data_IF_568572433925
#
_entry.id   IF_568572433925
#
_cell.length_a   1.000
_cell.length_b   1.000
_cell.length_c   1.000
_cell.angle_alpha   90.00
_cell.angle_beta   90.00
_cell.angle_gamma   90.00
#
_symmetry.space_group_name_H-M   'P 1'
#
loop_
_entity.id
_entity.type
_entity.pdbx_description
1 polymer ?
#
# COMPACT_ATOMS: atom_id res chain seq x y z
N UNK A 1 49.71 63.62 9.74
CA UNK A 1 48.29 64.16 8.87
C UNK A 1 47.38 62.30 8.64
N UNK A 2 46.16 63.23 7.77
CA UNK A 2 45.26 62.27 7.62
C UNK A 2 46.00 60.88 6.53
N UNK A 3 46.10 59.96 6.96
CA UNK A 3 46.12 58.76 5.75
C UNK A 3 45.35 58.35 4.93
N UNK A 4 45.24 57.96 3.81
CA UNK A 4 44.41 57.33 3.09
C UNK A 4 44.47 55.29 3.03
N UNK A 5 43.28 55.26 2.75
CA UNK A 5 42.63 53.79 2.82
C UNK A 5 43.78 52.81 1.38
N UNK A 6 44.82 51.87 1.59
CA UNK A 6 45.69 51.78 0.29
C UNK A 6 44.51 50.90 -0.22
N UNK A 7 43.63 49.71 -0.24
CA UNK A 7 42.53 49.47 -0.83
C UNK A 7 41.71 50.61 -1.65
N UNK A 8 40.97 51.58 -0.76
CA UNK A 8 39.92 52.10 -1.81
C UNK A 8 40.26 53.48 -1.96
N UNK A 9 41.23 54.14 -1.15
CA UNK A 9 41.86 55.56 -1.17
C UNK A 9 41.16 56.30 -0.80
N UNK A 10 40.20 56.32 0.43
CA UNK A 10 39.19 57.05 1.29
C UNK A 10 40.14 57.68 2.03
N UNK A 11 39.72 58.90 2.90
CA UNK A 11 40.74 59.83 3.87
C UNK A 11 39.74 58.85 4.93
N UNK A 12 41.23 58.34 5.91
CA UNK A 12 41.08 57.52 6.80
C UNK A 12 41.18 58.40 8.25
N UNK A 13 40.27 58.49 9.56
CA UNK A 13 39.91 59.58 10.59
C UNK A 13 41.64 58.58 11.04
N UNK A 14 41.79 59.68 12.02
CA UNK A 14 42.93 59.56 12.29
C UNK A 14 43.22 58.65 13.61
N UNK A 15 43.73 57.32 13.72
CA UNK A 15 43.40 55.91 14.45
C UNK A 15 42.61 55.14 14.14
N UNK A 16 42.00 55.19 12.78
CA UNK A 16 41.01 54.39 12.56
C UNK A 16 41.52 52.67 11.99
N UNK A 17 40.76 51.88 12.90
CA UNK A 17 41.48 50.34 12.68
C UNK A 17 41.19 49.97 11.59
N UNK A 18 39.87 50.50 10.75
CA UNK A 18 39.07 50.31 9.19
C UNK A 18 38.43 51.28 8.79
N UNK A 19 38.66 51.11 7.86
CA UNK A 19 38.25 51.78 6.29
C UNK A 19 36.86 52.06 6.62
N UNK A 20 35.81 52.81 6.93
CA UNK A 20 34.51 53.47 7.05
C UNK A 20 33.47 53.18 5.70
N UNK A 21 34.64 53.03 4.76
CA UNK A 21 33.81 52.83 3.26
C UNK A 21 34.04 51.64 2.98
N UNK A 22 35.15 50.95 2.77
CA UNK A 22 35.28 49.25 2.23
C UNK A 22 35.50 48.32 3.45
N UNK A 23 35.67 48.67 5.30
CA UNK A 23 35.52 47.48 5.71
C UNK A 23 36.81 46.92 5.84
N UNK A 24 38.01 47.56 5.14
CA UNK A 24 39.21 46.73 5.52
C UNK A 24 40.10 47.19 6.77
N UNK A 25 40.48 46.96 7.31
CA UNK A 25 41.74 47.13 8.04
C UNK A 25 42.57 47.61 7.87
N UNK A 26 43.11 48.73 8.42
CA UNK A 26 44.40 49.74 8.25
C UNK A 26 45.76 49.75 8.75
N UNK A 27 45.56 48.44 9.68
CA UNK A 27 46.88 49.02 10.25
C UNK A 27 47.81 48.09 9.65
N UNK A 28 48.83 48.39 9.50
CA UNK A 28 50.06 47.34 9.07
C UNK A 28 50.88 46.69 9.96
N UNK A 29 50.52 45.18 9.36
CA UNK A 29 51.32 44.06 9.42
C UNK A 29 50.50 42.78 9.35
N UNK A 30 50.39 42.65 8.05
CA UNK A 30 50.33 41.33 7.00
C UNK A 30 50.70 40.04 7.93
N UNK A 31 50.65 39.86 9.38
CA UNK A 31 51.74 39.05 9.94
C UNK A 31 51.07 38.25 11.17
N UNK A 32 49.87 38.26 11.73
CA UNK A 32 49.48 38.22 12.49
C UNK A 32 47.88 37.85 12.61
N UNK A 33 47.19 37.11 11.27
CA UNK A 33 46.28 35.99 11.65
C UNK A 33 46.71 34.54 11.68
N UNK A 34 47.68 34.15 12.65
CA UNK A 34 47.92 32.86 12.57
C UNK A 34 46.60 31.84 12.92
N UNK A 35 45.98 31.22 11.51
CA UNK A 35 44.69 30.22 11.72
C UNK A 35 45.64 29.12 12.82
N UNK A 36 44.97 29.44 14.31
CA UNK A 36 45.21 28.91 15.42
C UNK A 36 44.01 27.83 14.92
N UNK A 37 44.72 26.62 14.55
CA UNK A 37 44.08 25.34 14.76
C UNK A 37 42.77 24.77 15.37
N UNK A 38 41.60 24.77 14.96
CA UNK A 38 40.71 24.38 16.23
C UNK A 38 40.82 23.22 16.44
N UNK A 39 41.46 23.26 17.89
CA UNK A 39 41.43 21.55 18.52
C UNK A 39 40.32 20.92 17.99
N UNK A 40 40.62 19.34 17.76
CA UNK A 40 39.98 18.56 17.77
C UNK A 40 38.89 18.24 17.94
N UNK A 41 37.85 18.03 17.77
CA UNK A 41 36.80 17.65 18.66
C UNK A 41 37.15 16.60 19.25
N UNK A 42 36.96 17.13 20.64
CA UNK A 42 37.22 15.93 21.94
C UNK A 42 36.07 15.62 22.33
N UNK A 43 34.75 15.52 22.11
CA UNK A 43 33.71 14.68 22.00
C UNK A 43 32.98 13.54 21.21
N UNK A 44 34.28 12.57 21.71
CA UNK A 44 33.95 11.12 21.68
C UNK A 44 32.22 11.11 22.62
N UNK A 45 31.72 9.57 21.44
CA UNK A 45 30.33 9.81 21.78
C UNK A 45 30.54 9.00 23.69
N UNK A 46 30.19 9.84 24.68
CA UNK A 46 29.91 9.72 25.81
C UNK A 46 28.85 9.06 26.12
N UNK A 47 28.84 7.72 26.26
CA UNK A 47 27.44 7.02 26.88
C UNK A 47 26.79 7.71 27.63
N UNK A 48 25.38 8.21 27.01
CA UNK A 48 24.91 8.67 28.02
C UNK A 48 23.67 7.28 28.14
N UNK A 49 23.81 7.37 29.58
CA UNK A 49 23.11 5.95 30.29
C UNK A 49 21.49 6.62 30.24
N UNK A 50 21.14 6.54 28.99
CA UNK A 50 19.40 6.77 29.78
C UNK A 50 18.71 6.11 30.28
N UNK A 51 18.78 6.32 31.47
CA UNK A 51 18.04 5.91 32.43
C UNK A 51 16.59 6.08 32.09
N UNK A 52 15.69 5.09 31.78
CA UNK A 52 14.20 5.46 31.27
C UNK A 52 13.53 5.00 32.68
N UNK A 53 13.37 5.76 33.06
CA UNK A 53 12.29 5.63 34.70
C UNK A 53 10.65 5.55 33.92
N UNK A 54 10.60 4.64 33.83
CA UNK A 54 8.90 3.93 33.78
C UNK A 54 7.96 4.33 34.32
N UNK A 55 7.25 4.89 34.55
CA UNK A 55 6.16 5.76 35.55
C UNK A 55 5.02 4.89 36.01
N UNK A 56 5.80 4.17 37.18
CA UNK A 56 4.87 3.05 37.97
C UNK A 56 3.91 3.76 38.29
N UNK A 57 2.83 3.91 37.82
CA UNK A 57 1.03 3.97 38.10
C UNK A 57 0.46 3.41 39.32
N UNK A 58 0.85 3.47 40.68
CA UNK A 58 0.41 2.94 41.87
C UNK A 58 -1.30 2.72 41.76
N UNK A 59 -1.98 1.83 41.32
CA UNK A 59 -3.46 1.67 41.60
C UNK A 59 -3.98 1.31 40.58
N UNK A 60 -3.33 1.65 39.34
CA UNK A 60 -4.21 0.93 37.99
C UNK A 60 -3.42 0.01 37.41
N UNK A 61 -4.02 -1.75 37.44
CA UNK A 61 -3.67 -2.78 37.25
C UNK A 61 -2.61 -2.79 36.11
N UNK A 62 -1.76 -3.27 35.95
CA UNK A 62 -0.64 -3.49 34.99
C UNK A 62 -1.70 -3.57 34.20
N UNK A 63 -1.35 -2.89 32.39
CA UNK A 63 -2.29 -2.98 31.01
C UNK A 63 -2.08 -4.41 31.11
N UNK A 64 -1.20 -5.63 31.12
CA UNK A 64 -1.36 -7.10 31.16
C UNK A 64 -1.85 -7.63 31.51
N UNK A 65 -2.73 -7.43 32.87
CA UNK A 65 -3.73 -8.08 33.65
C UNK A 65 -4.71 -7.56 33.08
N UNK A 66 -5.60 -6.54 32.52
CA UNK A 66 -6.60 -5.51 31.38
C UNK A 66 -6.57 -6.56 30.55
N UNK A 67 -5.16 -6.84 29.63
CA UNK A 67 -5.43 -7.99 28.25
C UNK A 67 -5.99 -9.07 28.90
N UNK A 68 -4.97 -9.34 30.21
CA UNK A 68 -5.44 -11.40 30.31
C UNK A 68 -6.74 -11.33 31.24
N UNK A 69 -7.45 -10.55 31.58
CA UNK A 69 -9.04 -10.13 31.62
C UNK A 69 -9.81 -10.35 30.40
N UNK A 70 -9.62 -9.59 29.79
CA UNK A 70 -10.03 -9.30 28.27
C UNK A 70 -9.90 -10.62 27.83
N UNK A 71 -9.38 -11.25 27.47
CA UNK A 71 -8.32 -12.57 27.12
C UNK A 71 -9.87 -14.14 27.70
N UNK A 72 -9.44 -13.36 28.88
CA UNK A 72 -10.30 -14.88 29.83
C UNK A 72 -11.47 -14.58 30.11
N UNK A 73 -12.21 -13.48 29.50
CA UNK A 73 -13.73 -13.07 30.00
C UNK A 73 -14.28 -13.66 28.53
N UNK A 74 -13.64 -13.18 27.37
CA UNK A 74 -13.97 -14.02 25.81
C UNK A 74 -13.77 -15.24 26.35
N UNK A 75 -13.28 -16.21 26.61
CA UNK A 75 -12.93 -17.45 26.76
C UNK A 75 -14.28 -18.26 27.64
N UNK A 76 -14.45 -17.37 28.10
CA UNK A 76 -15.34 -18.14 29.29
C UNK A 76 -16.88 -17.90 28.75
N UNK A 77 -16.99 -16.36 28.02
CA UNK A 77 -18.12 -15.98 27.21
C UNK A 77 -18.34 -17.42 25.91
N UNK A 78 -17.17 -18.00 25.55
CA UNK A 78 -17.59 -18.78 24.53
C UNK A 78 -17.97 -19.73 25.23
N UNK A 79 -17.71 -20.65 26.19
CA UNK A 79 -18.02 -21.58 26.97
C UNK A 79 -19.06 -21.42 27.60
N UNK A 80 -19.96 -20.04 27.76
CA UNK A 80 -21.02 -20.23 27.98
C UNK A 80 -22.12 -20.10 27.18
N UNK A 81 -21.45 -19.93 26.16
CA UNK A 81 -22.69 -19.90 24.42
C UNK A 81 -22.29 -21.57 24.11
N UNK A 82 -21.28 -22.20 24.16
CA UNK A 82 -21.70 -23.39 23.93
C UNK A 82 -22.06 -24.09 24.66
N UNK A 83 -22.61 -23.85 25.98
CA UNK A 83 -22.92 -25.02 26.82
C UNK A 83 -24.79 -24.35 27.36
N UNK A 84 -25.37 -23.52 26.06
CA UNK A 84 -26.17 -23.07 26.16
C UNK A 84 -27.04 -21.90 26.51
N UNK A 85 -26.39 -21.50 27.63
CA UNK A 85 -27.01 -20.07 28.03
C UNK A 85 -26.63 -18.57 27.12
N UNK A 86 -27.33 -18.54 26.39
CA UNK A 86 -27.37 -17.35 25.24
C UNK A 86 -27.25 -16.20 25.89
N UNK A 87 -27.86 -16.08 27.61
CA UNK A 87 -27.85 -14.63 27.95
C UNK A 87 -26.63 -14.41 28.62
N UNK A 88 -26.43 -15.74 29.74
CA UNK A 88 -25.04 -15.03 30.26
C UNK A 88 -23.43 -14.97 29.52
N UNK A 89 -23.97 -15.29 27.88
CA UNK A 89 -22.73 -15.83 26.75
C UNK A 89 -22.62 -14.22 26.73
N UNK A 90 -23.88 -13.90 26.14
CA UNK A 90 -24.07 -12.42 25.43
C UNK A 90 -23.44 -11.36 26.60
N UNK A 91 -24.10 -11.32 27.78
CA UNK A 91 -23.30 -10.28 28.79
C UNK A 91 -21.51 -10.50 28.52
N UNK A 92 -21.45 -11.54 28.86
CA UNK A 92 -19.95 -11.52 29.24
C UNK A 92 -18.88 -11.21 27.47
N UNK A 93 -19.96 -11.59 26.56
CA UNK A 93 -19.25 -11.12 25.48
C UNK A 93 -19.18 -9.65 25.34
N UNK A 94 -19.91 -8.58 25.82
CA UNK A 94 -20.55 -7.33 25.70
C UNK A 94 -19.31 -6.73 26.82
N UNK A 95 -19.30 -7.26 27.81
CA UNK A 95 -18.36 -6.70 29.18
C UNK A 95 -16.73 -6.99 28.49
N UNK A 96 -16.10 -8.64 27.84
CA UNK A 96 -14.95 -8.82 26.49
C UNK A 96 -14.85 -7.29 26.03
N UNK A 97 -15.84 -6.89 25.25
CA UNK A 97 -15.45 -5.71 24.23
C UNK A 97 -15.00 -4.71 24.70
N UNK A 98 -15.99 -4.36 25.95
CA UNK A 98 -15.74 -3.11 26.51
C UNK A 98 -14.61 -3.04 27.48
N UNK A 99 -13.80 -4.26 28.06
CA UNK A 99 -12.58 -4.70 28.62
C UNK A 99 -11.42 -3.78 27.10
N UNK A 100 -11.91 -4.39 26.20
CA UNK A 100 -10.85 -4.43 24.77
C UNK A 100 -10.88 -2.78 24.45
N UNK A 101 -11.94 -2.35 24.62
CA UNK A 101 -11.85 -1.23 23.98
C UNK A 101 -11.04 0.05 24.76
N UNK A 102 -11.22 -0.43 26.26
CA UNK A 102 -10.72 -0.30 27.94
C UNK A 102 -9.00 -0.27 27.71
N UNK A 103 -8.93 -1.15 27.10
CA UNK A 103 -7.32 -1.73 26.61
C UNK A 103 -6.84 -0.93 26.03
N UNK A 104 -7.48 -0.81 24.13
CA UNK A 104 -6.90 0.06 23.30
C UNK A 104 -6.50 1.55 23.40
N UNK A 105 -8.32 2.39 24.46
CA UNK A 105 -8.09 3.64 25.09
C UNK A 105 -6.63 3.78 25.87
N UNK A 106 -6.16 3.11 26.79
CA UNK A 106 -5.32 3.02 27.59
C UNK A 106 -3.95 2.68 27.43
N UNK A 107 -3.85 1.98 26.01
CA UNK A 107 -2.57 1.49 24.95
C UNK A 107 -2.82 3.09 24.66
N UNK A 108 -3.08 3.62 23.65
CA UNK A 108 -3.28 4.20 22.95
C UNK A 108 -2.52 5.55 23.51
N UNK A 109 -2.63 5.84 25.07
CA UNK A 109 -2.41 7.32 26.03
C UNK A 109 -0.92 6.57 26.45
N UNK A 110 -0.29 5.48 26.62
CA UNK A 110 0.87 4.78 27.10
C UNK A 110 1.71 4.26 25.95
N UNK A 111 2.70 4.99 24.68
CA UNK A 111 3.05 4.40 23.72
C UNK A 111 4.17 3.29 24.30
N UNK A 112 5.18 3.48 25.34
CA UNK A 112 6.03 2.93 25.47
C UNK A 112 6.44 1.15 25.99
N UNK A 113 5.00 0.68 25.80
CA UNK A 113 5.41 -0.84 26.62
C UNK A 113 5.72 -2.14 25.38
N UNK A 114 6.27 -2.56 25.48
CA UNK A 114 6.80 -4.35 24.92
C UNK A 114 5.42 -4.45 24.66
N UNK A 115 4.31 -4.88 24.98
CA UNK A 115 3.06 -5.38 24.61
C UNK A 115 2.50 -4.49 23.53
N UNK A 116 2.95 -3.50 23.85
CA UNK A 116 2.44 -2.53 22.31
C UNK A 116 3.14 -2.75 20.96
N UNK A 117 4.32 -3.29 21.15
CA UNK A 117 4.93 -4.22 20.04
C UNK A 117 4.47 -5.20 19.55
N UNK A 118 4.35 -6.45 20.74
CA UNK A 118 3.63 -7.29 20.66
C UNK A 118 1.84 -7.62 20.22
N UNK A 119 1.59 -5.97 20.51
CA UNK A 119 -0.27 -5.93 20.25
C UNK A 119 -0.10 -5.46 18.68
N UNK A 120 0.84 -4.55 18.11
CA UNK A 120 0.83 -3.69 16.89
C UNK A 120 0.74 -4.80 15.90
N UNK A 121 1.90 -5.88 15.92
CA UNK A 121 2.32 -7.16 15.18
C UNK A 121 0.87 -7.85 14.97
N UNK A 122 0.31 -8.13 16.29
CA UNK A 122 -1.09 -9.20 16.12
C UNK A 122 -2.15 -8.22 15.12
N UNK A 123 -2.30 -6.79 15.79
CA UNK A 123 -3.38 -5.92 14.91
C UNK A 123 -2.94 -5.14 13.90
N UNK A 124 -1.36 -5.69 13.12
CA UNK A 124 -1.25 -5.66 12.05
C UNK A 124 -1.85 -6.25 10.68
N UNK A 125 -1.16 -7.95 11.55
CA UNK A 125 -2.11 -9.37 10.83
C UNK A 125 -3.66 -9.20 10.91
N UNK A 126 -4.12 -7.98 11.94
CA UNK A 126 -5.60 -8.11 12.26
C UNK A 126 -6.20 -6.99 10.97
N UNK A 127 -5.65 -5.52 10.98
CA UNK A 127 -5.40 -4.39 10.29
C UNK A 127 -5.45 -4.86 8.84
N UNK A 128 -4.89 -5.85 8.02
CA UNK A 128 -5.02 -6.13 6.80
C UNK A 128 -5.96 -6.76 6.52
N UNK A 129 -6.84 -7.10 7.31
CA UNK A 129 -8.06 -8.01 7.38
C UNK A 129 -9.33 -7.17 8.03
N UNK A 130 -9.11 -5.99 8.71
CA UNK A 130 -10.40 -5.39 9.61
C UNK A 130 -10.79 -4.10 8.50
N UNK A 131 -10.14 -3.98 7.44
CA UNK A 131 -10.76 -2.51 6.53
C UNK A 131 -11.79 -3.74 5.85
N UNK A 132 -12.03 -5.04 5.64
CA UNK A 132 -13.25 -5.37 5.31
C UNK A 132 -13.87 -6.15 6.46
N UNK A 133 -13.46 -6.55 7.23
CA UNK A 133 -14.51 -7.26 8.07
C UNK A 133 -15.36 -5.98 9.28
N UNK A 134 -15.02 -4.83 8.97
CA UNK A 134 -16.00 -3.75 9.63
C UNK A 134 -17.49 -3.10 9.04
N UNK A 135 -17.21 -3.56 7.60
CA UNK A 135 -18.08 -2.73 6.66
C UNK A 135 -18.61 -4.52 6.51
N UNK A 136 -17.87 -5.74 6.09
CA UNK A 136 -19.05 -6.88 6.16
C UNK A 136 -19.84 -7.54 7.62
N UNK A 137 -19.54 -7.03 8.34
CA UNK A 137 -20.37 -7.35 10.00
C UNK A 137 -21.31 -6.13 9.88
N UNK A 138 -21.44 -5.10 9.53
CA UNK A 138 -22.53 -3.85 9.47
C UNK A 138 -23.45 -4.44 8.34
N UNK A 139 -23.07 -4.98 7.19
CA UNK A 139 -24.02 -5.23 6.60
C UNK A 139 -24.47 -6.80 6.45
N UNK A 140 -24.00 -7.40 7.24
CA UNK A 140 -24.84 -8.97 8.20
C UNK A 140 -25.50 -8.84 8.86
N UNK A 141 -25.62 -7.16 10.07
CA UNK A 141 -26.99 -6.82 10.88
C UNK A 141 -28.19 -6.77 10.21
N UNK A 142 -28.62 -6.30 9.24
CA UNK A 142 -29.93 -5.66 8.94
C UNK A 142 -30.28 -7.45 8.66
N UNK A 143 -29.69 -7.66 6.88
CA UNK A 143 -30.02 -9.06 6.75
C UNK A 143 -30.24 -9.80 7.83
N UNK A 144 -29.64 -9.96 9.06
CA UNK A 144 -30.21 -11.18 10.17
C UNK A 144 -31.09 -10.94 10.72
N UNK A 145 -31.50 -9.77 11.12
CA UNK A 145 -32.98 -9.00 11.43
C UNK A 145 -33.60 -9.17 10.99
N UNK A 146 -33.88 -8.95 9.80
CA UNK A 146 -35.17 -9.38 8.51
C UNK A 146 -35.30 -11.01 8.50
N UNK A 147 -34.09 -11.99 8.13
CA UNK A 147 -33.94 -13.37 8.43
C UNK A 147 -34.54 -13.38 9.79
N UNK A 148 -34.51 -12.70 10.91
CA UNK A 148 -35.35 -13.08 12.05
C UNK A 148 -36.54 -13.14 12.33
N UNK A 149 -36.77 -11.96 11.63
CA UNK A 149 -38.40 -11.57 11.81
C UNK A 149 -39.39 -12.41 10.72
N UNK A 150 -38.62 -12.60 9.82
CA UNK A 150 -39.38 -13.82 8.68
C UNK A 150 -39.54 -15.36 8.78
N UNK A 151 -38.32 -15.76 10.34
CA UNK A 151 -38.83 -17.13 10.69
C UNK A 151 -39.71 -17.20 11.91
N UNK A 152 -39.49 -15.89 12.66
CA UNK A 152 -40.26 -15.75 13.52
C UNK A 152 -42.30 -15.93 12.87
N UNK A 153 -42.21 -15.30 11.95
CA UNK A 153 -43.61 -14.82 11.19
C UNK A 153 -43.67 -16.52 10.46
N UNK A 154 -43.01 -17.21 10.22
CA UNK A 154 -43.04 -18.86 9.57
C UNK A 154 -43.14 -19.60 10.41
N UNK A 155 -42.92 -19.35 11.65
CA UNK A 155 -43.10 -20.62 13.00
C UNK A 155 -44.56 -19.99 13.38
N UNK A 156 -45.12 -19.03 13.63
CA UNK A 156 -46.30 -18.75 13.52
C UNK A 156 -47.24 -19.40 12.67
N UNK A 157 -46.89 -18.67 11.41
CA UNK A 157 -47.79 -20.04 10.64
C UNK A 157 -47.88 -21.28 10.38
N UNK A 158 -46.87 -22.12 11.21
CA UNK A 158 -46.64 -23.29 11.08
C UNK A 158 -47.66 -23.72 12.34
N UNK A 159 -47.53 -22.76 13.22
CA UNK A 159 -48.38 -23.05 14.28
C UNK A 159 -50.08 -23.02 13.74
N UNK A 160 -50.15 -22.01 13.34
CA UNK A 160 -51.93 -22.20 12.72
C UNK A 160 -52.71 -23.18 12.14
N UNK A 161 -51.40 -23.68 11.14
CA UNK A 161 -51.41 -24.73 10.88
C UNK A 161 -51.27 -25.83 11.06
N UNK A 162 -51.32 -26.08 12.20
CA UNK A 162 -51.53 -27.46 13.20
C UNK A 162 -52.81 -27.15 13.75
N UNK A 163 -53.08 -26.01 14.40
CA UNK A 163 -54.67 -26.11 14.49
C UNK A 163 -55.75 -25.85 13.60
N UNK A 164 -55.12 -25.39 12.61
CA UNK A 164 -55.83 -25.80 11.03
C UNK A 164 -56.48 -27.57 10.51
N UNK A 165 -55.48 -27.87 10.64
CA UNK A 165 -55.59 -29.34 10.53
C UNK A 165 -56.39 -30.10 11.48
N UNK A 166 -56.09 -29.49 12.92
CA UNK A 166 -56.91 -30.22 13.96
C UNK A 166 -58.83 -30.21 13.69
N UNK A 167 -58.76 -28.56 13.46
CA UNK A 167 -60.25 -28.39 12.98
C UNK A 167 -60.54 -29.23 12.00
N UNK A 168 -59.78 -29.00 10.76
CA UNK A 168 -60.62 -29.47 9.64
C UNK A 168 -60.41 -31.23 9.96
N UNK A 169 -59.84 -32.15 10.65
CA UNK A 169 -59.59 -33.44 11.03
C UNK A 169 -60.88 -33.32 12.08
N UNK A 170 -61.73 -32.56 12.84
CA UNK A 170 -62.74 -32.34 13.53
C UNK A 170 -64.01 -32.63 12.82
N UNK A 171 -64.41 -31.52 12.03
CA UNK A 171 -65.19 -31.42 10.33
C UNK A 171 -65.34 -32.87 10.12
N UNK A 172 -64.16 -33.51 9.40
CA UNK A 172 -64.03 -34.60 8.66
C UNK A 172 -65.17 -36.38 9.61
N UNK A 173 -64.09 -36.08 10.91
CA UNK A 173 -64.84 -36.80 11.71
C UNK A 173 -66.56 -36.39 11.88
N UNK A 174 -66.78 -35.48 12.22
CA UNK A 174 -68.43 -35.40 12.58
C UNK A 174 -69.12 -35.03 11.52
N UNK A 175 -68.60 -35.10 9.97
CA UNK A 175 -69.28 -35.60 8.66
C UNK A 175 -69.98 -34.58 8.47
N UNK A 176 -69.40 -32.72 8.88
CA UNK A 176 -70.56 -31.68 8.21
C UNK A 176 -69.61 -30.95 7.35
N UNK A 177 -70.35 -31.31 5.88
CA UNK A 177 -69.44 -30.94 4.32
C UNK A 177 -68.80 -29.79 4.28
N UNK A 178 -70.43 -28.62 5.06
CA UNK A 178 -69.70 -27.39 4.62
C UNK A 178 -68.21 -26.75 5.46
N UNK A 179 -68.29 -27.41 6.68
CA UNK A 179 -67.71 -26.95 7.92
C UNK A 179 -66.18 -27.83 7.32
N UNK A 180 -65.70 -28.75 6.48
CA UNK A 180 -64.64 -29.74 6.02
C UNK A 180 -64.56 -28.81 5.05
N UNK A 181 -65.16 -27.80 4.02
CA UNK A 181 -64.73 -26.95 2.65
C UNK A 181 -64.38 -25.83 3.29
N UNK A 182 -64.73 -25.45 4.24
CA UNK A 182 -63.91 -24.26 5.02
C UNK A 182 -62.90 -24.77 5.54
N UNK A 183 -62.77 -25.18 6.34
CA UNK A 183 -61.41 -25.72 6.84
C UNK A 183 -60.58 -26.01 6.16
N UNK A 184 -60.35 -26.70 4.75
CA UNK A 184 -59.90 -27.07 3.62
C UNK A 184 -59.66 -25.67 3.15
N UNK A 185 -60.03 -24.35 2.92
CA UNK A 185 -59.70 -23.04 2.23
C UNK A 185 -58.96 -22.72 3.07
N UNK A 186 -59.05 -23.00 4.84
CA UNK A 186 -58.18 -22.14 5.60
C UNK A 186 -56.82 -22.65 5.21
N UNK A 187 -56.70 -24.51 5.19
CA UNK A 187 -55.57 -25.06 5.08
C UNK A 187 -55.05 -24.37 4.28
N UNK A 188 -55.86 -24.17 2.91
CA UNK A 188 -54.76 -23.68 1.83
C UNK A 188 -54.41 -22.44 1.80
N UNK A 189 -55.37 -21.44 2.31
CA UNK A 189 -54.56 -20.22 2.64
C UNK A 189 -53.08 -20.16 3.25
N UNK A 190 -53.06 -20.73 4.14
CA UNK A 190 -51.98 -21.29 5.37
C UNK A 190 -50.55 -21.44 4.45
N UNK A 191 -50.88 -22.72 3.70
CA UNK A 191 -50.00 -23.14 3.12
C UNK A 191 -49.66 -22.28 1.93
N UNK A 192 -50.49 -21.23 0.88
CA UNK A 192 -49.90 -20.44 0.38
C UNK A 192 -49.23 -19.77 1.49
N UNK A 193 -49.38 -18.40 2.55
CA UNK A 193 -48.72 -18.07 3.16
C UNK A 193 -47.60 -18.38 3.52
N UNK A 194 -47.30 -19.87 3.49
CA UNK A 194 -46.00 -20.64 4.21
C UNK A 194 -45.34 -20.52 3.41
N UNK A 195 -45.51 -20.67 2.07
CA UNK A 195 -44.50 -21.00 0.27
C UNK A 195 -44.35 -19.76 0.44
N UNK A 196 -45.29 -18.11 0.09
CA UNK A 196 -44.82 -17.06 0.47
C UNK A 196 -43.77 -16.69 1.34
N UNK A 197 -43.77 -16.81 2.26
CA UNK A 197 -42.73 -16.34 3.52
C UNK A 197 -41.49 -17.45 2.92
N UNK A 198 -41.42 -18.58 2.55
CA UNK A 198 -40.19 -19.35 2.35
C UNK A 198 -39.86 -18.67 1.02
N UNK A 199 -40.49 -18.29 -0.14
CA UNK A 199 -39.66 -17.45 -1.22
C UNK A 199 -39.29 -16.30 -0.56
N UNK A 200 -39.96 -15.45 0.01
CA UNK A 200 -39.57 -14.26 0.76
C UNK A 200 -37.76 -14.41 1.41
N UNK A 201 -37.82 -15.48 2.59
CA UNK A 201 -36.95 -15.66 3.33
C UNK A 201 -35.80 -16.17 1.95
N UNK A 202 -36.00 -16.90 0.80
CA UNK A 202 -34.82 -17.25 -0.10
C UNK A 202 -34.19 -15.93 -0.97
N UNK A 203 -35.27 -15.23 -1.35
CA UNK A 203 -34.54 -14.09 -1.38
C UNK A 203 -34.09 -13.09 -1.20
N UNK A 204 -34.27 -12.83 0.25
CA UNK A 204 -33.28 -11.65 1.31
C UNK A 204 -31.97 -12.93 1.25
N UNK A 205 -32.11 -13.96 1.57
CA UNK A 205 -30.64 -14.49 1.42
C UNK A 205 -30.14 -14.61 -0.03
N UNK A 206 -30.71 -14.95 -1.10
CA UNK A 206 -29.96 -14.57 -2.48
C UNK A 206 -29.46 -13.46 -2.60
N UNK A 207 -29.98 -11.89 -2.45
CA UNK A 207 -29.60 -10.75 -2.73
C UNK A 207 -27.93 -10.63 -1.46
N UNK A 208 -28.52 -10.83 0.02
CA UNK A 208 -27.15 -10.65 0.87
C UNK A 208 -26.23 -11.44 0.38
N UNK A 209 -26.60 -12.80 -0.44
CA UNK A 209 -25.05 -13.37 -0.45
C UNK A 209 -24.66 -12.98 -1.97
N UNK A 210 -25.65 -12.10 -3.10
CA UNK A 210 -25.28 -11.25 -4.53
C UNK A 210 -24.14 -9.91 -3.73
N UNK A 211 -24.62 -9.70 -2.30
CA UNK A 211 -23.81 -8.10 -1.93
C UNK A 211 -22.35 -8.94 -1.62
N UNK A 212 -22.30 -9.79 -1.02
CA UNK A 212 -21.14 -10.65 0.21
C UNK A 212 -20.34 -10.79 -1.32
N UNK A 213 -20.71 -11.47 -2.85
CA UNK A 213 -20.13 -11.55 -3.56
C UNK A 213 -19.83 -10.13 -4.03
N UNK A 214 -20.03 -9.20 -4.44
CA UNK A 214 -19.91 -7.97 -5.07
C UNK A 214 -18.70 -7.39 -4.05
N UNK A 215 -18.99 -7.24 -2.77
CA UNK A 215 -17.94 -7.01 -1.63
C UNK A 215 -16.79 -7.72 -2.26
N UNK A 216 -16.58 -8.92 -2.65
CA UNK A 216 -15.28 -9.89 -1.95
C UNK A 216 -14.75 -9.80 -3.51
N UNK A 217 -15.35 -9.56 -4.69
CA UNK A 217 -15.14 -8.98 -5.38
C UNK A 217 -14.02 -7.52 -6.04
N UNK A 218 -14.73 -6.72 -5.47
CA UNK A 218 -14.02 -5.54 -5.18
C UNK A 218 -12.71 -5.62 -4.39
N UNK A 219 -12.56 -6.70 -3.76
CA UNK A 219 -11.41 -6.74 -2.37
C UNK A 219 -10.57 -7.90 -3.44
N UNK A 220 -10.56 -8.31 -3.70
CA UNK A 220 -9.72 -9.72 -4.67
C UNK A 220 -8.92 -8.74 -5.05
N UNK A 221 -7.15 -9.07 -4.24
CA UNK A 221 -6.17 -8.37 -4.52
C UNK A 221 -6.04 -8.25 -6.42
N UNK A 222 -6.33 -7.26 -7.07
CA UNK A 222 -5.78 -7.32 -8.49
C UNK A 222 -4.59 -7.86 -9.14
N UNK A 223 -4.24 -9.28 -9.31
CA UNK A 223 -3.37 -9.86 -9.44
C UNK A 223 -2.69 -9.16 -10.57
N UNK A 224 -1.44 -8.80 -10.96
CA UNK A 224 -1.03 -8.28 -11.72
C UNK A 224 -1.04 -9.39 -12.74
N UNK A 225 -1.27 -9.35 -13.55
CA UNK A 225 -1.54 -10.77 -15.16
C UNK A 225 -0.14 -10.25 -15.62
N UNK A 226 1.25 -11.29 -15.28
CA UNK A 226 2.12 -10.90 -15.96
C UNK A 226 1.88 -10.91 -17.95
N UNK A 227 1.78 -10.18 -18.59
CA UNK A 227 1.60 -10.27 -19.76
C UNK A 227 2.40 -11.90 -20.38
N UNK A 228 1.67 -12.52 -21.51
CA UNK A 228 2.33 -13.55 -21.68
C UNK A 228 3.83 -13.30 -22.72
N UNK A 229 4.48 -14.29 -21.95
CA UNK A 229 5.82 -13.81 -22.47
C UNK A 229 6.18 -13.69 -23.91
N UNK A 230 6.30 -12.49 -24.28
CA UNK A 230 6.41 -12.73 -25.72
C UNK A 230 7.56 -13.58 -26.69
N UNK A 231 7.64 -14.78 -26.82
CA UNK A 231 8.38 -15.47 -27.35
C UNK A 231 9.46 -14.24 -27.66
N UNK A 232 11.24 -14.83 -27.14
CA UNK A 232 12.47 -13.72 -27.21
C UNK A 232 11.96 -14.14 -29.45
N UNK A 233 12.70 -12.98 -30.05
CA UNK A 233 12.35 -12.90 -31.31
C UNK A 233 13.70 -14.26 -31.69
N UNK A 234 13.34 -14.95 -32.36
CA UNK A 234 13.92 -16.21 -32.82
C UNK A 234 15.23 -15.05 -33.07
N UNK A 235 16.93 -15.39 -32.93
CA UNK A 235 18.04 -15.14 -33.15
C UNK A 235 17.96 -15.40 -34.83
N UNK A 236 18.11 -13.96 -35.52
CA UNK A 236 18.15 -13.77 -36.84
C UNK A 236 18.96 -14.55 -37.57
N UNK A 237 18.48 -14.89 -38.73
CA UNK A 237 19.40 -16.05 -39.67
C UNK A 237 20.77 -15.26 -39.53
N UNK A 238 21.83 -16.53 -39.25
CA UNK A 238 23.25 -16.15 -39.38
C UNK A 238 23.30 -15.22 -40.63
N UNK A 239 24.43 -14.40 -40.97
CA UNK A 239 24.65 -13.49 -41.93
C UNK A 239 25.19 -14.42 -42.61
N UNK A 240 25.00 -14.70 -44.34
CA UNK A 240 25.98 -15.60 -44.93
C UNK A 240 27.61 -14.98 -45.18
N UNK A 241 27.98 -16.37 -45.41
CA UNK A 241 29.22 -16.30 -45.16
C UNK A 241 29.98 -14.91 -46.06
N UNK A 242 30.97 -14.47 -45.35
CA UNK A 242 31.47 -13.18 -45.93
C UNK A 242 32.54 -13.80 -47.40
N UNK A 243 32.48 -13.02 -48.23
CA UNK A 243 33.43 -13.78 -49.35
C UNK A 243 34.85 -13.79 -48.91
N UNK A 244 35.24 -14.91 -49.50
CA UNK A 244 36.99 -15.20 -49.18
C UNK A 244 37.37 -14.57 -49.53
N UNK A 245 38.67 -13.01 -48.95
CA UNK A 245 39.15 -12.63 -49.78
C UNK A 245 40.42 -13.19 -50.12
N UNK A 246 40.66 -13.15 -51.53
CA UNK A 246 41.87 -14.35 -52.39
C UNK A 246 43.02 -12.83 -52.25
N UNK A 247 44.08 -13.54 -52.07
CA UNK A 247 45.57 -12.41 -51.72
C UNK A 247 45.38 -12.57 -53.01
N UNK A 248 46.14 -11.02 -53.27
CA UNK A 248 46.76 -10.49 -54.21
C UNK A 248 48.09 -11.34 -55.00
N UNK A 249 48.05 -11.30 -55.80
CA UNK A 249 49.17 -12.28 -56.59
C UNK A 249 50.48 -11.01 -56.46
N UNK A 250 52.23 -11.49 -56.47
CA UNK A 250 53.22 -10.87 -55.40
C UNK A 250 53.45 -10.34 -56.75
N UNK A 251 53.87 -9.17 -56.42
CA UNK A 251 54.47 -7.85 -57.83
C UNK A 251 56.28 -9.14 -58.60
N UNK A 252 55.93 -8.70 -59.38
CA UNK A 252 57.40 -9.40 -60.85
C UNK A 252 58.43 -8.27 -60.27
N UNK A 253 59.33 -8.96 -60.58
CA UNK A 253 60.77 -7.81 -60.65
C UNK A 253 60.90 -7.54 -61.37
N UNK A 254 61.47 -6.06 -61.03
CA UNK A 254 62.00 -5.12 -62.43
C UNK A 254 63.29 -5.48 -63.22
N UNK A 255 62.55 -5.35 -64.42
CA UNK A 255 63.62 -5.33 -65.52
C UNK A 255 64.72 -4.68 -65.21
N UNK A 256 65.73 -4.75 -65.91
CA UNK A 256 66.72 -3.05 -65.41
C UNK A 256 66.77 -2.18 -66.53
N UNK A 257 67.34 -1.50 -66.13
CA UNK A 257 67.17 0.09 -66.70
C UNK A 257 67.93 -0.35 -68.52
N UNK A 258 66.61 0.71 -69.31
CA UNK A 258 66.98 0.49 -70.83
C UNK A 258 67.95 1.73 -71.13
N UNK A 259 68.84 2.14 -71.91
CA UNK A 259 69.89 2.90 -72.50
C UNK A 259 69.49 4.11 -72.60
N UNK A 260 69.59 5.43 -72.48
CA UNK A 260 69.29 6.60 -72.70
C UNK A 260 69.65 7.40 -74.02
N UNK A 261 68.72 7.26 -74.68
CA UNK A 261 68.77 8.28 -76.17
C UNK A 261 69.53 9.40 -75.94
N UNK A 262 70.30 9.43 -76.60
CA UNK A 262 71.20 11.09 -77.26
C UNK A 262 70.45 12.13 -77.71
N UNK A 263 70.36 13.29 -77.27
CA UNK A 263 70.01 14.85 -77.96
C UNK A 263 70.20 14.89 -79.86
N UNK A 264 69.22 14.95 -80.13
CA UNK A 264 69.25 15.19 -81.47
C UNK A 264 68.66 17.01 -81.82
N UNK A 265 68.94 17.46 -82.64
CA UNK A 265 69.57 19.20 -82.88
C UNK A 265 68.43 20.25 -83.33
N UNK A 266 68.61 21.09 -82.84
CA UNK A 266 68.49 22.81 -83.08
C UNK A 266 69.01 23.08 -84.54
N UNK A 267 67.97 24.05 -85.25
CA UNK A 267 67.21 25.01 -85.25
C UNK A 267 66.41 24.97 -86.26
N UNK A 268 65.31 26.04 -86.30
CA UNK A 268 65.19 27.09 -87.57
C UNK A 268 64.20 28.02 -86.76
N UNK A 269 64.35 29.67 -87.24
CA UNK A 269 63.68 30.46 -86.79
C UNK A 269 63.29 31.40 -87.62
N UNK A 270 61.84 32.01 -87.97
CA UNK A 270 61.41 33.28 -88.65
C UNK A 270 59.92 33.29 -88.96
N UNK A 271 59.07 34.18 -89.08
CA UNK A 271 59.74 35.56 -89.13
C UNK A 271 59.07 36.29 -87.94
N UNK A 272 59.16 37.95 -88.03
CA UNK A 272 58.35 38.89 -87.08
C UNK A 272 57.51 39.85 -87.42
N UNK A 273 56.51 39.95 -86.70
CA UNK A 273 55.62 40.99 -86.78
C UNK A 273 54.98 41.47 -87.65
N UNK A 274 53.51 42.23 -87.70
CA UNK A 274 53.81 43.64 -87.03
C UNK A 274 52.53 43.74 -85.93
N UNK A 275 52.79 44.51 -84.77
CA UNK A 275 52.07 45.81 -84.43
C UNK A 275 50.61 46.12 -85.45
N UNK A 276 49.28 46.80 -85.16
CA UNK A 276 49.52 47.89 -85.03
C UNK A 276 47.62 48.72 -84.47
N UNK A 277 46.97 49.20 -84.07
CA UNK A 277 46.02 49.35 -82.97
C UNK A 277 45.04 50.32 -83.80
N UNK A 278 43.52 50.09 -83.13
CA UNK A 278 42.88 51.33 -82.93
C UNK A 278 42.46 51.49 -81.85
#
# INVERSE_FOLDING_TARGET
MPANCGNCGARLPRDSRFCPECGVRVSAANDVTAVEEVPPEETGRVPVHRVAVAPRYFGIAPPLALFALAVATLVVAVVLFAAGKTIAGAVLLAAAVLFSVLFVAASRRLPENVVARLGRTALERVRDRTGFAVEAVSVHSTARMELFRLRRELSELVAQRGEAARVLGEAVYGGAEDEVEVARNRMSELDQALADKEREMTRVTAAANERIQRAQLQVQPTAIVEPPQVPEPMPAPSEPPQPVTVPEPSPVPSEPPMPVPAPDPTPEPSPPHPEQPS
#
